data_IF_440464731128
#
_entry.id   IF_440464731128
#
_cell.length_a   1.000
_cell.length_b   1.000
_cell.length_c   1.000
_cell.angle_alpha   90.00
_cell.angle_beta   90.00
_cell.angle_gamma   90.00
#
_symmetry.space_group_name_H-M   'P 1'
#
loop_
_entity.id
_entity.type
_entity.pdbx_description
1 polymer ?
#
# COMPACT_ATOMS: atom_id res chain seq x y z
N UNK A 1 16.76 0.15 -17.08
CA UNK A 1 17.22 -1.02 -17.41
C UNK A 1 18.61 -1.43 -16.52
N UNK A 2 19.11 -0.84 -16.12
CA UNK A 2 20.34 -1.44 -14.70
C UNK A 2 19.82 -1.54 -13.66
N UNK A 3 19.10 -1.15 -12.75
CA UNK A 3 18.08 -0.74 -11.87
C UNK A 3 17.17 -2.24 -11.86
N UNK A 4 16.55 -2.63 -13.02
CA UNK A 4 15.99 -3.42 -13.06
C UNK A 4 16.87 -4.96 -12.57
N UNK A 5 17.79 -4.78 -13.40
CA UNK A 5 18.54 -6.16 -13.09
C UNK A 5 18.84 -6.69 -11.71
N UNK A 6 19.04 -5.78 -10.80
CA UNK A 6 19.26 -5.30 -9.25
C UNK A 6 17.98 -6.39 -8.88
N UNK A 7 16.82 -6.70 -9.23
CA UNK A 7 16.34 -7.19 -8.33
C UNK A 7 16.39 -9.04 -9.07
N UNK A 8 16.85 -9.21 -10.04
CA UNK A 8 17.01 -10.92 -10.22
C UNK A 8 18.16 -11.11 -9.69
N UNK A 9 19.12 -10.15 -9.36
CA UNK A 9 20.19 -10.83 -8.42
C UNK A 9 20.13 -11.65 -7.25
N UNK A 10 20.77 -12.77 -7.15
CA UNK A 10 20.14 -13.60 -5.84
C UNK A 10 21.22 -12.65 -4.20
N UNK A 11 22.32 -12.31 -4.44
CA UNK A 11 23.24 -11.97 -3.43
C UNK A 11 22.88 -10.40 -3.21
N UNK A 12 22.38 -9.93 -1.95
CA UNK A 12 21.87 -8.48 -1.55
C UNK A 12 22.97 -7.91 -0.87
N UNK A 13 23.51 -6.97 -2.02
CA UNK A 13 24.61 -6.10 -1.61
C UNK A 13 24.16 -5.14 -0.17
N UNK A 14 23.22 -4.47 -0.07
CA UNK A 14 22.99 -3.84 1.65
C UNK A 14 22.00 -4.62 2.12
N UNK A 15 22.89 -5.13 3.54
CA UNK A 15 22.12 -6.21 4.57
C UNK A 15 21.72 -5.29 5.87
N UNK A 16 20.43 -5.52 6.30
CA UNK A 16 20.52 -4.88 7.84
C UNK A 16 21.01 -5.80 8.45
N UNK A 17 21.32 -4.78 9.61
CA UNK A 17 22.11 -5.03 10.92
C UNK A 17 20.83 -5.91 11.92
N UNK A 18 19.93 -5.14 12.05
CA UNK A 18 19.09 -5.78 13.09
C UNK A 18 17.26 -6.52 12.55
N UNK A 19 17.74 -7.07 11.04
CA UNK A 19 16.59 -7.59 10.82
C UNK A 19 17.10 -8.65 9.29
N UNK A 20 16.70 -9.41 9.12
CA UNK A 20 16.63 -10.49 7.39
C UNK A 20 16.65 -9.39 6.54
N UNK A 21 16.21 -8.12 6.49
CA UNK A 21 16.00 -7.79 5.07
C UNK A 21 17.66 -7.51 4.89
N UNK A 22 17.62 -7.72 3.20
CA UNK A 22 18.42 -7.40 2.05
C UNK A 22 17.93 -6.58 0.74
N UNK A 23 18.66 -5.52 -0.26
CA UNK A 23 18.48 -5.21 -1.29
C UNK A 23 19.70 -4.97 -1.74
N UNK A 24 19.91 -4.82 -2.64
CA UNK A 24 20.55 -4.43 -4.06
C UNK A 24 20.11 -2.56 -4.19
N UNK A 25 19.62 -2.10 -3.56
CA UNK A 25 19.15 -0.99 -4.12
C UNK A 25 19.23 -0.04 -3.03
N UNK A 26 20.55 1.12 -2.93
CA UNK A 26 20.65 1.98 -1.88
C UNK A 26 19.72 2.67 -1.38
N UNK A 27 18.67 3.13 -2.58
CA UNK A 27 17.63 4.12 -2.20
C UNK A 27 16.19 2.93 -1.26
N UNK A 28 16.40 2.24 -1.31
CA UNK A 28 15.21 0.93 -0.79
C UNK A 28 15.82 0.77 0.85
N UNK A 29 17.39 0.71 0.78
CA UNK A 29 17.65 0.12 1.94
C UNK A 29 17.93 1.45 3.03
N UNK A 30 18.23 3.04 2.63
CA UNK A 30 18.17 3.86 3.31
C UNK A 30 16.53 3.67 3.82
N UNK A 31 15.72 4.04 3.08
CA UNK A 31 14.30 4.16 3.75
C UNK A 31 13.94 2.64 4.71
N UNK A 32 14.32 1.58 4.11
CA UNK A 32 14.15 0.50 5.43
C UNK A 32 14.97 1.00 6.79
N UNK A 33 15.90 1.41 6.89
CA UNK A 33 16.57 1.93 7.56
C UNK A 33 15.71 2.85 8.78
N UNK A 34 14.55 3.51 7.93
CA UNK A 34 13.85 4.74 9.10
C UNK A 34 13.09 3.65 9.69
N UNK A 35 12.53 2.16 9.29
CA UNK A 35 11.64 1.53 9.78
C UNK A 35 11.92 1.39 11.01
N UNK A 36 13.56 1.67 11.84
CA UNK A 36 14.10 0.93 12.88
C UNK A 36 14.09 2.55 13.54
N UNK A 37 14.20 3.51 13.18
CA UNK A 37 14.30 4.88 13.71
C UNK A 37 12.93 5.01 14.36
N UNK A 38 12.67 4.90 15.99
CA UNK A 38 11.69 5.42 16.68
C UNK A 38 10.58 6.36 16.30
N UNK A 39 11.95 7.84 15.85
CA UNK A 39 10.80 8.67 15.29
C UNK A 39 9.98 9.22 13.77
N UNK A 40 8.98 9.97 14.16
CA UNK A 40 8.28 9.89 12.85
C UNK A 40 8.64 11.63 12.56
N UNK A 41 9.40 11.97 11.64
CA UNK A 41 10.31 12.98 11.26
C UNK A 41 9.11 13.86 10.18
N UNK A 42 8.06 13.37 10.14
CA UNK A 42 6.91 13.98 9.00
C UNK A 42 5.62 14.29 9.86
N UNK A 43 5.56 15.45 10.32
CA UNK A 43 4.00 15.54 10.86
C UNK A 43 3.33 15.97 10.16
N UNK A 44 1.94 16.17 10.52
CA UNK A 44 0.66 16.61 10.09
C UNK A 44 0.80 17.70 10.83
N UNK A 45 0.16 18.76 9.88
CA UNK A 45 0.01 20.40 10.75
C UNK A 45 -1.19 20.33 11.34
N UNK A 46 -2.32 19.48 10.98
CA UNK A 46 -3.91 19.65 11.26
C UNK A 46 -4.22 18.78 12.12
N UNK A 47 -3.42 17.72 12.31
CA UNK A 47 -3.52 16.65 13.53
C UNK A 47 -2.41 16.17 13.96
N UNK A 48 -2.14 15.21 14.77
CA UNK A 48 -1.46 14.33 15.66
C UNK A 48 -1.02 13.19 14.93
N UNK A 49 -1.56 13.34 13.56
CA UNK A 49 -0.88 12.12 12.75
C UNK A 49 0.75 12.41 12.63
N UNK A 50 1.77 11.45 12.60
CA UNK A 50 3.03 11.72 12.09
C UNK A 50 3.49 9.83 11.30
N UNK A 51 4.45 10.29 10.44
CA UNK A 51 5.05 9.15 10.00
C UNK A 51 6.65 9.76 9.87
N UNK A 52 6.89 8.30 9.34
CA UNK A 52 8.91 8.19 8.46
C UNK A 52 8.97 8.53 7.62
N UNK A 53 7.77 8.40 6.14
CA UNK A 53 7.90 8.79 4.87
C UNK A 53 6.83 9.81 4.65
N UNK A 54 7.86 10.75 4.20
CA UNK A 54 6.96 11.87 3.16
C UNK A 54 5.70 11.54 2.00
N UNK A 55 6.06 10.57 1.97
CA UNK A 55 4.71 9.84 0.62
C UNK A 55 3.96 10.05 1.64
N UNK A 56 3.77 9.51 2.71
CA UNK A 56 2.55 8.94 3.78
C UNK A 56 2.00 10.37 3.94
N UNK A 57 2.68 11.45 4.65
CA UNK A 57 2.21 12.72 4.82
C UNK A 57 1.48 13.16 3.96
N UNK A 58 1.74 13.41 2.80
CA UNK A 58 1.22 13.68 1.34
C UNK A 58 0.17 12.76 0.84
N UNK A 59 0.19 11.78 0.95
CA UNK A 59 -0.89 11.23 0.98
C UNK A 59 -2.14 11.38 2.36
N UNK A 60 -1.45 11.51 3.11
CA UNK A 60 -2.36 11.75 4.56
C UNK A 60 -3.19 12.89 4.55
N UNK A 61 -2.27 14.06 3.68
CA UNK A 61 -2.69 15.04 3.75
C UNK A 61 -3.84 15.78 2.74
N UNK A 62 -4.43 14.64 1.87
CA UNK A 62 -5.67 14.43 1.17
C UNK A 62 -6.60 14.26 2.38
N UNK A 63 -6.76 13.74 2.93
CA UNK A 63 -7.74 13.53 3.89
C UNK A 63 -8.48 15.13 4.65
N UNK A 64 -7.33 15.89 4.77
CA UNK A 64 -7.41 17.27 5.03
C UNK A 64 -8.38 17.96 3.79
N UNK A 65 -8.06 17.47 2.65
CA UNK A 65 -8.68 18.20 1.82
C UNK A 65 -10.08 18.01 1.41
N UNK A 66 -11.35 18.78 1.34
CA UNK A 66 -12.57 18.53 1.16
C UNK A 66 -13.01 18.88 -0.18
N UNK A 67 -12.18 19.08 -1.30
CA UNK A 67 -12.31 19.00 -2.70
C UNK A 67 -12.19 17.54 -2.74
N UNK A 68 -13.13 16.41 -4.27
CA UNK A 68 -12.83 15.45 -4.24
C UNK A 68 -12.37 15.72 -5.38
N UNK A 69 -10.64 15.36 -6.15
CA UNK A 69 -10.70 15.18 -7.42
C UNK A 69 -11.13 13.91 -8.37
N UNK A 70 -11.63 12.44 -7.42
CA UNK A 70 -11.57 11.75 -8.17
C UNK A 70 -12.70 11.57 -7.82
N UNK A 71 -13.96 11.48 -8.15
CA UNK A 71 -15.45 10.94 -8.70
C UNK A 71 -15.68 10.10 -9.05
N UNK A 72 -17.21 9.24 -8.63
CA UNK A 72 -17.64 8.26 -9.26
C UNK A 72 -18.69 8.09 -10.06
N UNK A 73 -18.75 8.19 -10.83
CA UNK A 73 -19.55 7.81 -12.26
C UNK A 73 -21.25 7.37 -11.92
N UNK A 74 -21.14 6.41 -10.93
CA UNK A 74 -21.79 5.10 -10.67
C UNK A 74 -22.73 5.55 -9.26
N UNK A 75 -22.26 6.27 -8.75
CA UNK A 75 -22.54 6.82 -7.42
C UNK A 75 -22.14 7.92 -6.69
N UNK A 76 -22.66 8.51 -5.90
CA UNK A 76 -21.86 10.06 -4.80
C UNK A 76 -20.22 9.74 -4.37
N UNK A 77 -19.85 8.23 -4.57
CA UNK A 77 -18.39 8.14 -3.94
C UNK A 77 -16.93 9.25 -4.62
N UNK A 78 -16.87 9.71 -3.93
CA UNK A 78 -15.25 10.43 -3.91
C UNK A 78 -14.02 11.09 -3.05
N UNK A 79 -12.76 10.74 -3.95
CA UNK A 79 -12.16 10.69 -2.78
C UNK A 79 -11.06 11.61 -3.96
N UNK A 80 -9.90 11.76 -2.74
CA UNK A 80 -8.63 12.34 -2.99
C UNK A 80 -7.60 11.32 -3.46
N UNK A 81 -7.40 9.91 -3.07
CA UNK A 81 -6.45 8.86 -3.22
C UNK A 81 -7.32 8.15 -4.24
N UNK A 82 -6.28 8.28 -5.59
CA UNK A 82 -6.61 7.09 -6.72
C UNK A 82 -6.35 6.18 -6.51
N UNK A 83 -5.16 5.17 -5.58
CA UNK A 83 -5.31 4.38 -5.19
C UNK A 83 -6.83 3.60 -4.28
N UNK A 84 -7.11 4.47 -3.60
CA UNK A 84 -8.93 4.07 -2.85
C UNK A 84 -9.58 4.39 -4.31
N UNK A 85 -9.89 5.18 -4.92
CA UNK A 85 -10.86 5.23 -5.86
C UNK A 85 -10.91 4.17 -6.78
N UNK A 86 -9.77 3.54 -7.53
CA UNK A 86 -9.47 2.52 -8.42
C UNK A 86 -10.44 1.22 -7.52
N UNK A 87 -9.61 1.04 -6.29
CA UNK A 87 -10.25 -0.05 -5.42
C UNK A 87 -11.69 -0.11 -5.21
N UNK A 88 -12.30 1.56 -4.71
CA UNK A 88 -13.56 1.49 -5.19
C UNK A 88 -14.60 1.09 -6.30
N UNK A 89 -13.55 1.34 -7.20
CA UNK A 89 -14.35 1.10 -8.82
C UNK A 89 -14.92 -0.24 -9.15
N UNK A 90 -13.68 -1.37 -8.33
CA UNK A 90 -14.03 -2.81 -7.93
C UNK A 90 -15.46 -3.55 -7.64
N UNK A 91 -15.91 -2.55 -7.19
CA UNK A 91 -17.07 -2.53 -6.30
C UNK A 91 -18.50 -2.61 -7.48
N UNK A 92 -18.75 -1.75 -8.22
CA UNK A 92 -19.33 -1.89 -9.27
C UNK A 92 -19.12 -2.68 -10.26
N UNK A 93 -17.71 -3.17 -10.65
CA UNK A 93 -17.49 -4.53 -11.37
C UNK A 93 -18.32 -5.41 -11.04
N UNK A 94 -18.98 -6.05 -12.17
CA UNK A 94 -19.83 -7.27 -11.73
C UNK A 94 -19.62 -8.81 -11.71
N UNK A 95 -18.64 -9.22 -12.78
CA UNK A 95 -17.86 -10.41 -13.00
C UNK A 95 -16.91 -9.90 -11.36
N UNK A 96 -16.72 -11.35 -10.44
CA UNK A 96 -15.79 -11.41 -9.55
C UNK A 96 -14.41 -12.11 -9.92
N UNK A 97 -13.29 -11.70 -10.12
CA UNK A 97 -12.13 -12.06 -10.42
C UNK A 97 -11.15 -13.28 -9.62
N UNK A 98 -11.65 -13.08 -7.75
CA UNK A 98 -11.36 -13.69 -7.32
C UNK A 98 -12.45 -14.73 -6.41
N UNK A 99 -12.35 -15.53 -6.69
CA UNK A 99 -13.33 -17.15 -6.02
C UNK A 99 -12.33 -17.99 -5.30
N UNK A 100 -13.04 -18.15 -3.98
CA UNK A 100 -12.42 -19.17 -3.25
C UNK A 100 -12.83 -20.61 -3.75
N UNK A 101 -11.88 -21.31 -3.32
CA UNK A 101 -12.05 -22.77 -4.08
C UNK A 101 -12.94 -23.53 -2.46
N UNK A 102 -13.02 -22.91 -1.69
CA UNK A 102 -13.22 -23.52 0.20
C UNK A 102 -14.93 -23.31 0.30
N UNK A 103 -15.00 -22.46 -0.34
CA UNK A 103 -16.78 -21.75 0.21
C UNK A 103 -16.63 -20.64 -0.74
N UNK A 104 -18.42 -20.42 -1.03
CA UNK A 104 -18.40 -19.70 -2.03
C UNK A 104 -18.53 -17.56 -1.83
N UNK A 105 -17.39 -17.53 -1.49
CA UNK A 105 -16.83 -16.42 -1.44
C UNK A 105 -16.23 -15.63 -2.58
N UNK A 106 -16.25 -14.81 -3.18
CA UNK A 106 -15.73 -14.10 -4.44
C UNK A 106 -16.01 -12.73 -4.01
N UNK A 107 -14.81 -12.04 -4.58
CA UNK A 107 -14.55 -10.70 -4.75
C UNK A 107 -13.66 -10.41 -6.00
N UNK A 108 -13.90 -9.05 -6.28
CA UNK A 108 -12.96 -8.47 -7.03
C UNK A 108 -11.34 -8.08 -6.38
N UNK A 109 -11.58 -7.73 -5.32
CA UNK A 109 -10.67 -7.45 -4.41
C UNK A 109 -9.48 -8.29 -3.83
N UNK A 110 -8.28 -7.99 -4.52
CA UNK A 110 -7.12 -9.53 -3.71
C UNK A 110 -6.62 -9.32 -2.68
N UNK A 111 -6.72 -8.36 -1.85
CA UNK A 111 -6.52 -7.87 -0.68
C UNK A 111 -7.50 -8.36 -0.16
N UNK A 112 -8.73 -7.95 0.00
CA UNK A 112 -9.69 -8.72 0.94
C UNK A 112 -9.92 -10.15 0.68
N UNK A 113 -9.26 -10.93 -0.65
CA UNK A 113 -9.46 -12.10 -0.91
C UNK A 113 -8.25 -13.16 -0.30
N UNK A 114 -7.19 -12.26 -0.15
CA UNK A 114 -5.78 -12.99 0.51
C UNK A 114 -6.47 -12.95 1.99
N UNK A 115 -6.72 -12.32 2.84
CA UNK A 115 -7.45 -11.68 4.03
C UNK A 115 -8.24 -13.10 4.64
N UNK A 116 -9.45 -13.20 3.14
CA UNK A 116 -10.32 -14.33 3.56
C UNK A 116 -10.37 -15.66 3.45
N UNK A 117 -8.85 -15.74 3.26
CA UNK A 117 -8.15 -17.03 2.77
C UNK A 117 -7.76 -17.59 3.91
N UNK A 118 -7.13 -16.67 4.74
CA UNK A 118 -6.62 -16.89 6.56
C UNK A 118 -7.40 -17.49 7.37
N UNK A 119 -9.11 -17.14 6.94
CA UNK A 119 -9.94 -17.69 7.60
C UNK A 119 -10.54 -19.31 7.57
N UNK A 120 -8.99 -19.97 6.26
CA UNK A 120 -9.08 -21.08 6.07
C UNK A 120 -8.29 -22.11 6.54
N UNK A 121 -7.30 -21.41 7.15
CA UNK A 121 -5.25 -22.04 7.12
C UNK A 121 -5.43 -22.34 8.95
N UNK A 122 -6.58 -23.28 9.28
CA UNK A 122 -6.94 -23.50 10.58
C UNK A 122 -6.35 -25.03 10.28
#
# INVERSE_FOLDING_TARGET
FKRHLLKHKVSKDFKCAHCDYGTNVKKYFKRHLLKHKASKDFKCTYCNFGTKYNSYLKQHLLKHTVSKNFKCAECDYGTNNKFTFNQHLLKHKVSKDFKCANCDYETNNKRNFKRHLLKHKV
#
